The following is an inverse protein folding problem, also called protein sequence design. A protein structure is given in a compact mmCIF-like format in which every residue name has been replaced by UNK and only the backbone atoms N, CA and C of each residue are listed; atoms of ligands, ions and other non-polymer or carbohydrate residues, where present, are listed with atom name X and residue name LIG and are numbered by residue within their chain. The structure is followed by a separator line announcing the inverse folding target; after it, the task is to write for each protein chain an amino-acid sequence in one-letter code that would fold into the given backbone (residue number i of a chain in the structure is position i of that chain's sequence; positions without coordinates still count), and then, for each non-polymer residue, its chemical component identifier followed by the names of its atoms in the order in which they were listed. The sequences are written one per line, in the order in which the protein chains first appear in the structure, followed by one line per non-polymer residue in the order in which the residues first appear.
data_IF_906206397238
#
_entry.id   IF_906206397238
#
_cell.length_a   1.000
_cell.length_b   1.000
_cell.length_c   1.000
_cell.angle_alpha   90.00
_cell.angle_beta   90.00
_cell.angle_gamma   90.00
#
_symmetry.space_group_name_H-M   'P 1'
#
loop_
_entity.id
_entity.type
_entity.pdbx_description
1 polymer ?
#
# COMPACT_ATOMS: atom_id res chain seq x y z
N UNK A 1 7.93 6.85 1.93
CA UNK A 1 8.03 8.09 1.56
C UNK A 1 8.77 8.98 1.04
N UNK A 2 8.98 9.86 0.46
CA UNK A 2 9.69 10.83 0.25
C UNK A 2 10.77 11.50 1.02
N UNK A 3 12.34 10.91 0.71
CA UNK A 3 13.11 10.89 1.59
C UNK A 3 13.13 10.02 2.76
N UNK A 4 12.58 9.64 2.83
CA UNK A 4 12.53 8.22 3.88
C UNK A 4 13.61 6.89 3.63
N UNK A 5 14.21 6.63 4.30
CA UNK A 5 15.28 5.42 3.94
C UNK A 5 14.43 4.27 4.31
N UNK A 6 15.04 3.15 4.16
CA UNK A 6 14.13 1.54 4.38
C UNK A 6 14.27 1.10 5.59
N UNK A 7 14.56 1.56 6.55
CA UNK A 7 14.57 1.39 7.90
C UNK A 7 13.64 2.26 8.71
N UNK A 8 12.87 3.52 8.23
CA UNK A 8 12.07 4.34 8.73
C UNK A 8 10.92 3.28 9.04
N UNK A 9 10.26 2.41 8.37
CA UNK A 9 9.13 2.13 9.25
C UNK A 9 9.33 1.05 10.35
N UNK A 10 10.72 0.41 10.34
CA UNK A 10 11.20 -0.25 11.31
C UNK A 10 11.48 0.84 12.28
N UNK A 11 12.37 1.76 12.55
CA UNK A 11 12.67 2.61 13.31
C UNK A 11 11.95 3.44 14.27
N UNK A 12 11.26 4.22 13.15
CA UNK A 12 10.08 5.15 13.44
C UNK A 12 8.81 4.69 13.38
N UNK A 13 8.22 4.07 12.55
CA UNK A 13 7.21 3.01 11.38
C UNK A 13 6.79 2.57 12.89
N UNK A 14 7.63 1.66 13.43
CA UNK A 14 7.53 0.41 15.04
C UNK A 14 6.75 -0.62 14.47
N UNK A 15 6.64 -0.93 12.97
CA UNK A 15 6.12 -1.75 11.92
C UNK A 15 6.27 -3.01 12.65
N UNK A 16 7.54 -3.59 13.02
CA UNK A 16 7.99 -4.74 13.22
C UNK A 16 6.77 -4.75 15.16
N UNK A 17 7.28 -4.14 15.58
CA UNK A 17 6.36 -3.90 16.93
C UNK A 17 4.95 -4.10 16.79
N UNK A 18 4.40 -3.51 16.06
CA UNK A 18 2.88 -3.29 15.26
C UNK A 18 2.41 -4.95 15.08
N UNK A 19 3.11 -5.28 14.28
CA UNK A 19 2.75 -6.76 13.86
C UNK A 19 3.28 -7.25 14.75
N UNK A 20 3.94 -7.54 14.95
CA UNK A 20 4.25 -9.11 16.59
C UNK A 20 3.38 -8.94 17.18
N UNK A 21 2.72 -7.90 17.60
CA UNK A 21 1.71 -7.51 18.40
C UNK A 21 0.53 -8.12 18.18
N UNK A 22 -0.17 -7.67 16.54
CA UNK A 22 -1.20 -7.78 16.07
C UNK A 22 -1.18 -9.73 15.44
N UNK A 23 0.33 -9.91 15.37
CA UNK A 23 -0.47 -11.27 15.30
C UNK A 23 -0.17 -12.06 16.96
N UNK A 24 0.64 -11.53 17.81
CA UNK A 24 0.39 -12.31 19.01
C UNK A 24 -1.30 -12.12 19.52
N UNK A 25 -1.60 -11.40 19.42
CA UNK A 25 -2.89 -11.10 19.45
C UNK A 25 -4.58 -11.93 18.67
N UNK A 26 -3.93 -12.49 18.12
CA UNK A 26 -4.44 -13.14 16.58
C UNK A 26 -5.11 -12.17 15.81
N UNK A 27 -4.68 -11.40 15.20
CA UNK A 27 -5.38 -10.23 14.32
C UNK A 27 -4.97 -10.07 13.46
N UNK A 28 -3.66 -10.74 13.37
CA UNK A 28 -2.95 -10.58 11.81
C UNK A 28 -2.51 -11.93 11.44
N UNK A 29 -2.13 -11.94 10.04
CA UNK A 29 -1.83 -13.54 9.89
C UNK A 29 0.05 -13.43 10.19
N UNK A 30 0.82 -13.96 10.03
CA UNK A 30 2.56 -14.09 10.02
C UNK A 30 2.63 -14.18 8.91
N UNK A 31 3.66 -12.83 8.36
CA UNK A 31 4.07 -12.53 7.20
C UNK A 31 5.90 -12.10 7.07
N UNK A 32 5.90 -12.31 6.56
CA UNK A 32 7.33 -11.46 5.52
C UNK A 32 7.45 -9.65 5.25
N UNK A 33 7.81 -9.07 6.03
CA UNK A 33 7.81 -7.52 5.15
C UNK A 33 8.98 -7.22 4.44
N UNK A 34 8.84 -6.92 3.55
CA UNK A 34 10.28 -6.35 2.99
C UNK A 34 9.90 -4.56 2.40
N UNK A 35 10.93 -3.89 3.31
CA UNK A 35 11.23 -2.93 2.85
C UNK A 35 12.07 -2.01 2.04
N UNK A 36 11.90 -2.19 0.63
CA UNK A 36 13.02 -1.95 -0.18
C UNK A 36 12.89 -0.18 -0.53
N UNK A 37 13.64 -0.05 -1.45
CA UNK A 37 14.53 1.51 -1.23
C UNK A 37 13.86 1.95 -3.01
N UNK A 38 12.70 2.92 -2.61
CA UNK A 38 11.97 3.37 -3.49
C UNK A 38 12.68 4.90 -3.71
N UNK A 39 13.98 5.36 -3.67
CA UNK A 39 14.51 6.46 -3.84
C UNK A 39 15.27 6.21 -5.54
N UNK A 40 14.75 5.78 -6.09
CA UNK A 40 15.40 4.95 -7.32
C UNK A 40 15.89 6.52 -8.08
N UNK A 41 15.53 7.42 -7.84
CA UNK A 41 16.23 8.23 -8.77
C UNK A 41 15.98 9.97 -7.47
N UNK A 42 17.05 11.16 -7.81
CA UNK A 42 17.00 11.64 -7.06
C UNK A 42 15.92 12.80 -6.94
N UNK A 43 15.66 13.55 -5.74
CA UNK A 43 14.30 14.41 -5.75
C UNK A 43 14.54 15.40 -6.43
N UNK A 44 15.58 16.11 -6.75
CA UNK A 44 16.05 17.10 -7.53
C UNK A 44 15.90 16.78 -9.44
N UNK A 45 16.27 15.74 -9.67
CA UNK A 45 15.93 15.37 -10.91
C UNK A 45 14.52 15.86 -11.95
N UNK A 46 14.37 16.78 -12.56
CA UNK A 46 13.47 17.22 -13.28
C UNK A 46 12.29 16.17 -13.63
N UNK A 47 12.85 14.92 -14.26
CA UNK A 47 11.53 13.59 -14.18
C UNK A 47 11.53 13.19 -13.12
N UNK A 48 11.74 13.34 -11.93
CA UNK A 48 11.86 12.34 -10.45
C UNK A 48 10.47 11.53 -10.58
N UNK A 49 9.43 12.30 -11.00
CA UNK A 49 8.32 11.09 -10.84
C UNK A 49 8.11 10.03 -11.88
N UNK A 50 8.48 10.56 -13.23
CA UNK A 50 7.82 10.18 -14.14
C UNK A 50 8.73 8.79 -14.73
N UNK A 51 10.26 9.10 -13.76
CA UNK A 51 11.36 7.85 -14.08
C UNK A 51 11.07 7.01 -12.71
N UNK A 52 10.88 7.79 -11.51
CA UNK A 52 10.98 7.18 -10.40
C UNK A 52 9.88 5.95 -10.30
N UNK A 53 8.98 6.38 -10.58
CA UNK A 53 7.55 4.99 -10.12
C UNK A 53 7.30 3.38 -11.57
N UNK A 54 8.20 4.01 -12.43
CA UNK A 54 8.14 2.60 -13.35
C UNK A 54 9.62 1.81 -13.03
N UNK A 55 10.18 2.51 -12.23
CA UNK A 55 11.70 2.04 -11.84
C UNK A 55 11.51 1.15 -10.74
N UNK A 56 10.75 1.63 -9.73
CA UNK A 56 10.19 0.77 -8.37
C UNK A 56 9.68 -0.29 -8.76
N UNK A 57 8.63 -0.15 -9.94
CA UNK A 57 7.46 -1.26 -10.20
C UNK A 57 8.40 -1.94 -11.18
N UNK A 58 9.57 -1.91 -11.91
CA UNK A 58 10.67 -3.00 -12.31
C UNK A 58 11.76 -3.84 -11.60
N UNK A 59 12.18 -2.83 -9.96
CA UNK A 59 13.21 -3.22 -9.05
C UNK A 59 11.49 -4.28 -8.31
N UNK A 60 10.77 -3.88 -8.09
CA UNK A 60 9.86 -4.77 -7.22
C UNK A 60 9.36 -6.20 -7.96
N UNK A 61 9.20 -6.16 -9.38
CA UNK A 61 8.70 -7.47 -9.94
C UNK A 61 9.82 -8.38 -10.42
N UNK A 62 10.93 -7.60 -11.10
CA UNK A 62 12.17 -7.97 -11.76
C UNK A 62 12.91 -8.65 -10.64
N UNK A 63 13.47 -7.68 -9.63
CA UNK A 63 14.61 -8.36 -8.42
C UNK A 63 13.78 -8.79 -6.89
N UNK A 64 12.90 -7.52 -6.59
CA UNK A 64 12.88 -7.98 -5.07
C UNK A 64 11.79 -9.15 -4.81
N UNK A 65 10.60 -9.20 -5.72
CA UNK A 65 10.02 -10.70 -5.16
C UNK A 65 10.73 -11.86 -5.66
N UNK A 66 11.25 -11.87 -6.84
CA UNK A 66 12.00 -12.63 -7.46
C UNK A 66 13.54 -13.41 -6.29
N UNK A 67 14.02 -12.30 -5.87
CA UNK A 67 14.79 -12.78 -4.88
C UNK A 67 14.16 -13.16 -3.46
N UNK A 68 13.22 -12.48 -2.77
CA UNK A 68 12.37 -13.03 -1.55
C UNK A 68 12.09 -14.52 -1.43
N UNK A 69 11.14 -14.80 -2.86
CA UNK A 69 10.80 -16.15 -3.19
C UNK A 69 12.33 -17.05 -3.51
N UNK A 70 13.15 -17.23 -3.55
CA UNK A 70 14.41 -17.78 -3.90
C UNK A 70 15.04 -17.60 -2.20
N UNK A 71 14.92 -16.67 -1.21
CA UNK A 71 15.87 -16.86 -0.02
C UNK A 71 14.60 -17.53 1.01
N UNK A 72 13.49 -17.51 0.91
CA UNK A 72 12.20 -17.83 1.99
C UNK A 72 11.08 -18.36 1.23
N UNK A 73 10.27 -19.40 2.37
CA UNK A 73 9.35 -19.91 2.01
C UNK A 73 8.59 -19.52 2.15
N UNK A 74 7.94 -18.38 1.13
CA UNK A 74 6.69 -17.57 1.09
C UNK A 74 5.49 -18.73 -0.19
N UNK A 75 4.18 -18.05 0.37
CA UNK A 75 3.32 -18.12 -0.98
C UNK A 75 3.51 -17.53 -2.05
N UNK A 76 3.25 -18.34 -2.89
CA UNK A 76 3.51 -17.20 -4.37
C UNK A 76 2.60 -16.97 -5.36
N UNK A 77 1.54 -16.52 -4.43
CA UNK A 77 0.27 -16.20 -4.80
C UNK A 77 -0.18 -14.42 -4.87
N UNK A 78 -0.89 -14.10 -5.74
CA UNK A 78 -0.82 -12.56 -5.97
C UNK A 78 -1.88 -12.50 -4.20
N UNK A 79 -3.10 -13.58 -3.78
CA UNK A 79 -3.82 -13.16 -2.78
C UNK A 79 -3.18 -13.58 -1.78
N UNK A 80 -1.45 -13.54 -1.83
CA UNK A 80 -0.55 -13.80 -0.55
C UNK A 80 0.07 -12.66 -0.39
N UNK A 81 -0.05 -11.71 -1.52
CA UNK A 81 0.60 -10.21 -1.67
C UNK A 81 0.17 -8.85 -1.46
N UNK A 82 0.74 -8.27 -0.90
CA UNK A 82 0.14 -6.73 -0.66
C UNK A 82 1.27 -6.14 -0.60
N UNK A 83 1.10 -4.69 -1.35
CA UNK A 83 2.00 -4.12 -1.29
C UNK A 83 1.16 -2.42 -0.78
N UNK A 84 2.05 -2.05 -0.20
CA UNK A 84 1.19 -0.76 0.71
C UNK A 84 2.61 0.92 1.05
N UNK A 85 2.28 1.63 0.90
CA UNK A 85 3.19 3.03 1.18
C UNK A 85 2.27 4.09 2.14
N UNK A 86 3.03 5.05 2.55
CA UNK A 86 2.88 6.25 2.83
C UNK A 86 3.34 7.56 1.88
N UNK A 87 2.51 8.56 2.13
CA UNK A 87 2.94 9.33 0.83
C UNK A 87 3.47 9.34 -0.20
N UNK A 88 4.48 9.56 -0.69
CA UNK A 88 5.28 8.85 -2.03
C UNK A 88 4.88 7.86 -2.41
N UNK A 89 5.32 6.35 -1.17
CA UNK A 89 5.46 5.25 -1.42
C UNK A 89 4.16 4.71 -1.33
N UNK A 90 2.82 5.62 -1.30
CA UNK A 90 1.64 5.31 -1.13
C UNK A 90 0.69 5.25 -2.34
N UNK A 91 1.57 6.64 -2.97
CA UNK A 91 1.25 6.52 -4.70
C UNK A 91 1.72 5.43 -5.72
N UNK A 92 3.11 5.17 -5.65
CA UNK A 92 3.86 4.46 -5.72
C UNK A 92 3.27 3.03 -5.66
N UNK A 93 2.56 2.45 -4.24
CA UNK A 93 2.12 1.34 -4.05
C UNK A 93 0.57 1.14 -5.25
N UNK A 94 0.03 2.48 -5.44
CA UNK A 94 -1.49 2.62 -6.31
C UNK A 94 -0.76 2.12 -7.33
N UNK A 95 0.08 3.12 -8.07
CA UNK A 95 0.62 2.72 -9.16
C UNK A 95 0.81 1.82 -9.93
N UNK A 96 1.88 0.98 -9.28
CA UNK A 96 2.20 -0.91 -9.05
C UNK A 96 1.47 -1.75 -8.86
N UNK A 97 0.44 -1.54 -8.17
CA UNK A 97 -0.46 -2.98 -7.25
C UNK A 97 -1.38 -2.65 -8.60
N UNK A 98 -2.17 -1.41 -9.39
CA UNK A 98 -2.93 -1.83 -9.59
C UNK A 98 -2.77 -1.88 -11.49
N UNK A 99 -1.23 -1.68 -11.90
CA UNK A 99 -0.41 -2.04 -13.01
C UNK A 99 -0.08 -3.66 -12.76
N UNK A 100 -0.46 -4.04 -12.09
CA UNK A 100 0.14 -5.52 -11.54
C UNK A 100 -0.67 -6.40 -10.91
N UNK A 101 -2.05 -6.54 -11.01
CA UNK A 101 -3.23 -7.09 -10.30
C UNK A 101 -2.95 -8.54 -10.69
N UNK A 102 -2.36 -9.27 -11.13
CA UNK A 102 -1.98 -10.65 -11.32
C UNK A 102 -0.70 -11.26 -10.58
N UNK A 103 0.19 -10.11 -9.62
CA UNK A 103 0.76 -9.83 -8.82
C UNK A 103 0.71 -9.75 -7.09
N UNK A 104 -0.16 -8.73 -7.53
CA UNK A 104 -0.71 -7.92 -6.13
C UNK A 104 -2.24 -7.79 -5.49
N UNK A 105 -2.44 -8.90 -5.01
CA UNK A 105 -4.13 -9.09 -4.33
C UNK A 105 -4.39 -7.70 -3.89
N UNK A 106 -3.88 -7.42 -2.73
CA UNK A 106 -4.06 -6.47 -1.36
C UNK A 106 -3.10 -4.86 -2.01
N UNK A 107 -4.01 -3.61 -0.97
CA UNK A 107 -3.35 -2.68 -1.13
C UNK A 107 -3.65 -1.94 0.10
N UNK A 108 -2.35 -1.01 0.27
CA UNK A 108 -2.47 0.32 1.55
C UNK A 108 -2.16 1.85 0.58
N UNK A 109 -2.96 2.22 0.78
CA UNK A 109 -2.45 3.51 0.26
C UNK A 109 -2.76 5.19 1.05
N UNK A 110 -1.43 5.09 2.48
CA UNK A 110 -1.72 5.80 3.62
C UNK A 110 -1.27 7.60 3.27
N UNK A 111 -2.22 8.09 3.49
CA UNK A 111 -1.88 9.63 3.31
C UNK A 111 -1.35 10.26 1.57
N UNK A 112 -2.27 9.26 0.86
CA UNK A 112 -1.71 9.60 -0.69
C UNK A 112 -2.83 8.97 -1.54
N UNK A 113 -3.50 10.18 -3.12
CA UNK A 113 -4.11 8.98 -3.42
C UNK A 113 -3.39 9.75 -5.47
N UNK A 114 -3.59 8.78 -6.05
CA UNK A 114 -3.58 9.23 -7.67
C UNK A 114 -4.79 9.14 -7.94
N UNK A 115 -5.30 10.66 -9.22
CA UNK A 115 -6.56 10.78 -9.61
C UNK A 115 -6.87 9.19 -10.47
N UNK A 116 -8.22 9.05 -10.72
CA UNK A 116 -9.02 7.36 -11.05
C UNK A 116 -8.46 7.88 -12.68
N UNK A 117 -7.97 8.59 -12.92
CA UNK A 117 -7.30 8.83 -14.46
C UNK A 117 -6.47 8.28 -14.58
N UNK A 118 -5.30 8.36 -13.96
CA UNK A 118 -4.13 7.99 -14.13
C UNK A 118 -3.69 6.58 -13.89
N UNK A 119 -5.32 5.62 -13.37
CA UNK A 119 -5.11 4.13 -13.30
C UNK A 119 -6.30 3.39 -13.55
N UNK A 120 -5.93 3.55 -15.04
CA UNK A 120 -6.85 2.47 -15.91
C UNK A 120 -7.43 1.47 -15.61
N UNK A 121 -7.02 0.62 -15.18
CA UNK A 121 -7.48 -0.67 -14.65
C UNK A 121 -8.98 -0.35 -13.98
N UNK A 122 -8.77 0.75 -12.89
CA UNK A 122 -9.89 0.62 -12.18
C UNK A 122 -11.26 0.69 -12.95
N UNK A 123 -11.06 1.12 -14.49
CA UNK A 123 -12.46 0.80 -15.33
C UNK A 123 -12.49 -0.30 -15.87
N UNK A 124 -12.00 -1.46 -15.15
CA UNK A 124 -12.07 -2.86 -15.50
C UNK A 124 -13.62 -3.67 -14.65
N UNK A 125 -14.55 -4.03 -15.46
CA UNK A 125 -16.24 -4.30 -14.76
C UNK A 125 -15.51 -5.36 -13.90
N UNK A 126 -14.62 -5.86 -13.87
CA UNK A 126 -14.36 -7.41 -13.12
C UNK A 126 -13.40 -6.98 -11.89
N UNK A 127 -12.75 -5.65 -11.82
CA UNK A 127 -12.17 -5.13 -10.62
C UNK A 127 -12.15 -5.68 -9.47
N UNK A 128 -13.59 -5.78 -8.63
CA UNK A 128 -13.68 -6.36 -7.37
C UNK A 128 -13.12 -7.77 -7.22
N UNK A 129 -13.44 -8.81 -8.41
CA UNK A 129 -12.31 -10.13 -8.38
C UNK A 129 -11.05 -9.98 -8.80
N UNK A 130 -10.34 -9.17 -9.03
CA UNK A 130 -9.15 -8.88 -9.01
C UNK A 130 -8.23 -8.23 -7.92
N UNK A 131 -8.94 -8.02 -6.88
CA UNK A 131 -8.53 -6.72 -5.61
C UNK A 131 -9.05 -7.64 -4.55
N UNK A 132 -8.21 -7.78 -3.60
CA UNK A 132 -8.76 -8.42 -2.63
C UNK A 132 -9.15 -7.72 -1.33
N UNK A 133 -8.01 -6.62 -1.59
CA UNK A 133 -8.63 -5.49 -0.39
C UNK A 133 -7.65 -4.44 -1.08
N UNK A 134 -8.62 -2.92 -0.84
CA UNK A 134 -8.19 -1.49 -0.76
C UNK A 134 -8.27 -0.92 0.47
N UNK A 135 -7.22 -0.15 1.09
CA UNK A 135 -7.36 0.35 2.23
C UNK A 135 -6.81 2.19 1.48
N UNK A 136 -7.43 3.17 2.02
CA UNK A 136 -7.44 4.25 1.48
C UNK A 136 -7.66 4.75 2.89
N UNK A 137 -6.65 5.95 3.46
CA UNK A 137 -6.85 6.17 4.57
C UNK A 137 -5.62 7.35 4.76
N UNK A 138 -5.82 8.41 5.27
CA UNK A 138 -5.32 9.47 6.25
C UNK A 138 -5.76 9.97 7.34
N UNK A 139 -5.02 10.92 7.64
CA UNK A 139 -5.41 12.00 8.58
C UNK A 139 -6.25 13.41 8.28
N UNK A 140 -7.03 13.65 9.39
CA UNK A 140 -8.12 14.55 8.95
C UNK A 140 -7.26 16.29 9.47
N UNK A 141 -6.41 16.52 9.49
CA UNK A 141 -5.21 17.24 9.60
C UNK A 141 -4.54 17.33 8.06
N UNK A 142 -4.20 16.28 7.49
CA UNK A 142 -3.83 16.43 6.47
C UNK A 142 -4.52 16.83 4.90
N UNK A 143 -5.07 18.39 5.23
CA UNK A 143 -6.36 18.93 4.25
C UNK A 143 -6.30 18.94 3.31
N UNK A 144 -4.73 18.88 2.46
CA UNK A 144 -4.31 18.57 0.73
C UNK A 144 -4.78 17.42 0.71
N UNK A 145 -4.00 16.05 1.51
CA UNK A 145 -4.27 14.99 1.03
C UNK A 145 -5.73 14.36 1.35
N UNK A 146 -5.89 14.60 2.83
CA UNK A 146 -7.28 14.21 2.56
C UNK A 146 -8.87 14.37 1.41
N UNK A 147 -8.49 15.62 1.13
CA UNK A 147 -9.40 16.56 -0.04
C UNK A 147 -9.55 15.49 -1.34
N UNK A 148 -8.00 14.76 -1.90
CA UNK A 148 -8.01 14.00 -2.27
C UNK A 148 -8.32 12.70 -2.41
N UNK A 149 -7.82 11.97 -0.84
CA UNK A 149 -8.74 10.51 -0.47
C UNK A 149 -10.05 10.85 -0.49
N UNK A 150 -10.85 11.43 0.03
CA UNK A 150 -12.07 12.15 -0.43
C UNK A 150 -12.83 11.86 -2.36
N UNK A 151 -12.16 12.62 -2.41
CA UNK A 151 -12.39 12.31 -4.09
C UNK A 151 -12.32 11.20 -4.63
N UNK A 152 -11.33 10.26 -4.31
CA UNK A 152 -10.62 9.10 -4.58
C UNK A 152 -12.01 7.93 -4.09
N UNK A 153 -12.13 8.50 -3.07
CA UNK A 153 -13.34 7.38 -1.93
C UNK A 153 -14.84 7.60 -3.11
N UNK A 154 -14.83 8.82 -3.12
CA UNK A 154 -16.27 9.22 -3.91
C UNK A 154 -16.59 8.69 -5.20
N UNK A 155 -15.35 8.95 -6.23
CA UNK A 155 -14.88 8.46 -7.14
C UNK A 155 -15.22 6.79 -7.69
N UNK A 156 -14.46 6.28 -6.54
CA UNK A 156 -14.76 4.87 -6.44
C UNK A 156 -16.08 4.19 -6.20
N UNK A 157 -16.62 4.81 -5.33
CA UNK A 157 -18.23 4.36 -5.09
C UNK A 157 -18.91 4.43 -6.22
N UNK A 158 -18.80 5.50 -6.79
CA UNK A 158 -20.07 6.04 -8.00
C UNK A 158 -19.32 4.84 -9.14
N UNK A 159 -18.04 4.29 -8.92
CA UNK A 159 -17.93 3.15 -9.76
C UNK A 159 -17.78 1.91 -9.70
N UNK A 160 -18.58 1.84 -8.02
CA UNK A 160 -18.81 0.34 -7.43
C UNK A 160 -17.45 -0.60 -7.20
N UNK A 161 -16.42 -0.20 -7.04
CA UNK A 161 -15.20 -0.70 -6.89
C UNK A 161 -14.64 -0.71 -4.79
N UNK A 162 -14.45 -2.11 -5.24
CA UNK A 162 -15.01 -2.23 -2.94
C UNK A 162 -13.59 -1.63 -2.45
N UNK A 163 -13.67 -0.72 -1.64
CA UNK A 163 -12.30 -0.52 -0.89
C UNK A 163 -12.80 -0.45 0.68
N UNK A 164 -11.86 0.23 1.60
CA UNK A 164 -11.77 0.66 2.96
C UNK A 164 -11.72 2.07 2.56
N UNK A 165 -12.29 3.01 3.33
CA UNK A 165 -11.73 4.20 3.72
C UNK A 165 -12.02 4.92 4.51
N UNK A 166 -10.76 5.11 5.75
CA UNK A 166 -10.41 5.12 6.70
C UNK A 166 -9.84 6.54 7.18
N UNK A 167 -10.36 7.34 7.76
CA UNK A 167 -10.49 8.97 8.39
C UNK A 167 -9.79 9.00 9.81
N UNK A 168 -8.42 9.18 9.93
CA UNK A 168 -7.57 9.08 10.94
C UNK A 168 -8.08 10.24 11.83
N UNK A 169 -9.32 10.08 12.97
CA UNK A 169 -9.63 11.34 13.79
C UNK A 169 -8.14 12.16 14.23
N UNK A 170 -7.79 13.29 14.37
CA UNK A 170 -6.81 14.34 14.52
C UNK A 170 -5.26 13.96 13.99
N UNK A 171 -5.07 13.37 12.81
CA UNK A 171 -3.94 12.87 12.87
C UNK A 171 -3.62 13.39 11.64
N UNK A 172 -2.09 13.84 11.28
CA UNK A 172 -1.69 14.93 10.81
C UNK A 172 -0.69 13.90 9.45
N UNK A 173 -0.28 14.22 8.79
CA UNK A 173 0.77 13.48 7.89
C UNK A 173 2.22 13.20 8.40
N UNK A 174 2.15 12.35 9.38
CA UNK A 174 3.22 11.87 10.24
C UNK A 174 3.27 10.17 10.67
N UNK A 175 4.35 9.72 11.26
CA UNK A 175 4.30 8.63 11.30
C UNK A 175 3.55 7.63 12.37
N UNK A 176 2.57 8.88 13.16
CA UNK A 176 1.82 8.88 14.38
C UNK A 176 0.27 8.00 13.79
N UNK A 177 -0.44 9.17 13.06
CA UNK A 177 -1.36 8.70 11.59
C UNK A 177 -1.02 7.27 11.01
N UNK A 178 0.24 7.31 10.36
CA UNK A 178 1.02 5.60 9.89
C UNK A 178 0.54 4.85 10.68
N UNK A 179 1.16 4.79 11.60
CA UNK A 179 0.93 3.69 12.96
C UNK A 179 -0.40 3.39 12.98
N UNK A 180 -0.97 4.30 12.91
CA UNK A 180 -2.89 3.63 13.67
C UNK A 180 -3.12 3.09 11.94
N UNK A 181 -3.06 3.86 10.64
CA UNK A 181 -3.49 2.88 9.78
C UNK A 181 -3.08 1.57 9.65
N UNK A 182 -1.51 1.57 9.84
CA UNK A 182 -1.12 0.24 9.95
C UNK A 182 -1.95 -1.01 10.69
N UNK A 183 -2.22 -0.21 12.17
CA UNK A 183 -1.97 -1.58 13.15
C UNK A 183 -3.91 -1.58 12.72
N UNK A 184 -4.68 -0.52 12.84
CA UNK A 184 -6.44 -0.55 12.88
C UNK A 184 -6.83 -1.39 11.74
N UNK A 185 -5.93 -0.35 10.80
CA UNK A 185 -6.50 -0.57 9.23
C UNK A 185 -6.01 -1.66 8.19
N UNK A 186 -4.77 -1.40 7.77
CA UNK A 186 -4.22 -2.81 7.02
C UNK A 186 -3.54 -3.40 7.56
N UNK A 187 -3.07 -4.05 8.79
CA UNK A 187 -2.85 -5.24 8.73
C UNK A 187 -3.77 -5.96 9.25
N UNK A 188 -4.49 -5.75 9.95
CA UNK A 188 -5.90 -6.43 10.30
C UNK A 188 -6.64 -7.06 9.35
N UNK A 189 -6.58 -6.54 8.16
CA UNK A 189 -7.78 -6.98 7.37
C UNK A 189 -7.06 -7.70 6.16
N UNK A 190 -5.65 -7.76 6.03
CA UNK A 190 -5.08 -8.32 5.61
C UNK A 190 -5.28 -10.09 5.48
N UNK A 191 -5.96 -10.95 4.14
CA UNK A 191 -5.82 -11.90 4.49
C UNK A 191 -7.18 -12.50 4.99
N UNK A 192 -8.34 -11.47 5.37
CA UNK A 192 -9.20 -12.26 6.22
C UNK A 192 -10.57 -12.29 5.25
N UNK A 193 -10.21 -11.55 3.66
CA UNK A 193 -11.81 -12.32 2.71
C UNK A 193 -11.32 -13.67 2.79
N UNK A 194 -12.37 -14.25 2.63
CA UNK A 194 -12.61 -15.79 2.04
C UNK A 194 -11.58 -16.03 0.97
N UNK A 195 -10.41 -15.98 1.30
CA UNK A 195 -9.65 -16.86 0.09
C UNK A 195 -9.44 -18.65 1.40
N UNK A 196 -9.95 -19.13 0.58
CA UNK A 196 -9.57 -20.35 1.35
C UNK A 196 -7.53 -21.07 0.78
N UNK A 197 -7.43 -21.15 1.66
CA UNK A 197 -5.88 -21.24 1.46
C UNK A 197 -6.08 -22.70 1.42
N UNK A 198 -5.55 -23.43 0.05
CA UNK A 198 -5.72 -24.58 -0.08
C UNK A 198 -4.35 -25.35 0.10
#
# INVERSE_FOLDING_TARGET
GSGDLTETWVMHGRANFILDNLIAEGKAKEMIVVFPNDQMVTRSHPQHTELAFPLVEKELIECVIPYVESKYSVIKDKHARALSGLSMGGRMSQYVALRNLDVFGSMGLLSSAIEVSETPALNDPDINDKIDYMCIGGGTYETGFMARHERLHETLEEMGVEHQFYVGGGGAHDLVTWRHLLYYEFLPNLWRTNYKWK
#
